data_IF_914552968868
#
_entry.id   IF_914552968868
#
_cell.length_a   1.000
_cell.length_b   1.000
_cell.length_c   1.000
_cell.angle_alpha   90.00
_cell.angle_beta   90.00
_cell.angle_gamma   90.00
#
_symmetry.space_group_name_H-M   'P 1'
#
loop_
_entity.id
_entity.type
_entity.pdbx_description
1 polymer ?
#
# COMPACT_ATOMS: atom_id res chain seq x y z
N UNK A 1 41.36 -18.18 13.95
CA UNK A 1 40.33 -17.99 15.48
C UNK A 1 39.37 -17.25 15.07
N UNK A 2 38.10 -18.14 14.49
CA UNK A 2 36.47 -18.04 14.77
C UNK A 2 36.24 -18.63 15.26
N UNK A 3 35.40 -17.84 16.21
CA UNK A 3 34.41 -17.99 17.14
C UNK A 3 33.70 -16.96 17.23
N UNK A 4 32.49 -17.26 17.99
CA UNK A 4 31.37 -16.44 17.71
C UNK A 4 31.05 -15.35 17.07
N UNK A 5 29.53 -16.25 16.29
CA UNK A 5 28.70 -15.00 15.84
C UNK A 5 27.60 -15.57 16.84
N UNK A 6 27.43 -15.05 17.69
CA UNK A 6 26.60 -15.20 19.24
C UNK A 6 25.34 -15.68 19.17
N UNK A 7 25.09 -16.41 19.87
CA UNK A 7 23.58 -17.47 19.58
C UNK A 7 22.14 -16.66 19.99
N UNK A 8 22.08 -15.31 20.16
CA UNK A 8 21.50 -14.53 20.24
C UNK A 8 21.18 -13.82 19.08
N UNK A 9 21.66 -13.73 17.59
CA UNK A 9 21.37 -13.08 16.56
C UNK A 9 20.43 -14.15 15.74
N UNK A 10 20.74 -15.51 15.89
CA UNK A 10 19.97 -16.57 15.75
C UNK A 10 18.72 -16.47 16.52
N UNK A 11 18.35 -16.56 17.74
CA UNK A 11 16.96 -16.12 18.47
C UNK A 11 16.09 -14.79 17.46
N UNK A 12 17.25 -13.67 17.32
CA UNK A 12 16.35 -12.97 16.76
C UNK A 12 16.28 -12.85 15.21
N UNK A 13 16.68 -12.92 14.69
CA UNK A 13 16.35 -13.62 13.62
C UNK A 13 15.36 -14.77 13.16
N UNK A 14 15.06 -15.93 14.57
CA UNK A 14 14.15 -16.47 14.49
C UNK A 14 12.92 -16.06 14.66
N UNK A 15 12.58 -14.95 15.77
CA UNK A 15 12.04 -14.17 16.02
C UNK A 15 11.07 -13.37 15.23
N UNK A 16 12.20 -12.79 14.48
CA UNK A 16 11.64 -11.66 12.77
C UNK A 16 11.27 -12.82 12.15
N UNK A 17 11.65 -13.94 11.68
CA UNK A 17 11.30 -14.50 10.54
C UNK A 17 9.67 -15.23 11.42
N UNK A 18 9.30 -15.39 12.58
CA UNK A 18 7.90 -15.95 13.32
C UNK A 18 6.79 -14.33 13.36
N UNK A 19 7.29 -13.59 13.48
CA UNK A 19 7.08 -12.42 13.56
C UNK A 19 6.53 -11.99 11.91
N UNK A 20 7.45 -12.13 10.73
CA UNK A 20 7.16 -12.11 9.60
C UNK A 20 6.60 -12.81 8.72
N UNK A 21 5.98 -14.35 9.41
CA UNK A 21 5.65 -15.32 9.06
C UNK A 21 3.84 -14.75 9.68
N UNK A 22 3.86 -14.65 11.16
CA UNK A 22 2.92 -14.18 11.31
C UNK A 22 1.99 -12.88 10.71
N UNK A 23 2.79 -11.75 10.36
CA UNK A 23 2.24 -10.23 9.55
C UNK A 23 1.87 -10.77 7.95
N UNK A 24 3.13 -12.12 7.52
CA UNK A 24 2.96 -12.39 6.18
C UNK A 24 1.53 -13.68 6.41
N UNK A 25 1.04 -13.47 7.49
CA UNK A 25 -0.59 -14.31 7.23
C UNK A 25 -1.77 -13.34 7.45
N UNK A 26 -1.62 -11.86 7.22
CA UNK A 26 -2.50 -11.05 6.89
C UNK A 26 -2.79 -11.53 5.43
N UNK A 27 -3.07 -12.36 4.92
CA UNK A 27 -3.65 -12.87 3.94
C UNK A 27 -5.24 -13.45 4.41
N UNK A 28 -5.45 -13.64 5.83
CA UNK A 28 -6.77 -14.24 6.08
C UNK A 28 -7.42 -13.08 7.31
N UNK A 29 -7.98 -11.40 6.52
CA UNK A 29 -9.07 -10.92 7.38
C UNK A 29 -10.10 -12.01 7.46
N UNK A 30 -10.00 -12.50 9.04
CA UNK A 30 -11.08 -13.36 8.93
C UNK A 30 -12.39 -12.50 8.39
N UNK A 31 -13.19 -13.63 8.01
CA UNK A 31 -14.47 -12.41 7.37
C UNK A 31 -15.75 -12.39 8.44
N UNK A 32 -15.41 -12.91 9.75
CA UNK A 32 -15.29 -11.97 11.18
C UNK A 32 -14.78 -11.57 12.20
N UNK A 33 -14.29 -10.99 11.53
CA UNK A 33 -13.85 -9.43 12.85
C UNK A 33 -14.75 -9.71 14.13
N UNK A 34 -13.94 -10.39 15.15
CA UNK A 34 -14.80 -10.45 16.39
C UNK A 34 -14.77 -8.51 16.85
N UNK A 35 -15.96 -8.07 17.37
CA UNK A 35 -16.02 -6.50 17.58
C UNK A 35 -14.60 -6.00 18.60
N UNK A 36 -14.17 -6.89 19.10
CA UNK A 36 -12.84 -6.35 19.97
C UNK A 36 -11.84 -6.69 19.86
N UNK A 37 -11.58 -6.50 18.43
CA UNK A 37 -10.25 -6.09 17.83
C UNK A 37 -9.93 -4.91 18.09
N UNK A 38 -9.14 -4.51 18.77
CA UNK A 38 -8.10 -3.25 19.25
C UNK A 38 -7.85 -2.45 18.22
N UNK A 39 -8.43 -1.19 17.92
CA UNK A 39 -9.03 -0.23 16.64
C UNK A 39 -7.26 -0.27 15.82
N UNK A 40 -7.87 -0.20 14.74
CA UNK A 40 -6.56 -0.87 13.62
C UNK A 40 -5.37 0.59 13.86
N UNK A 41 -5.57 1.51 14.64
CA UNK A 41 -5.34 2.70 14.74
C UNK A 41 -3.71 2.29 15.92
N UNK A 42 -4.46 1.51 16.78
CA UNK A 42 -3.36 0.88 17.71
C UNK A 42 -2.52 -0.57 17.22
N UNK A 43 -2.87 -1.01 16.50
CA UNK A 43 -2.11 -1.85 15.71
C UNK A 43 -0.75 -1.56 15.39
N UNK A 44 -1.00 -0.52 14.54
CA UNK A 44 -0.02 0.28 13.40
C UNK A 44 0.76 1.01 14.33
N UNK A 45 0.40 1.86 15.41
CA UNK A 45 1.29 2.37 16.54
C UNK A 45 2.37 1.72 17.03
N UNK A 46 1.72 0.22 17.60
CA UNK A 46 2.41 -0.87 17.82
C UNK A 46 4.04 -1.70 17.26
N UNK A 47 3.75 -1.86 15.96
CA UNK A 47 4.51 -2.08 15.07
C UNK A 47 5.73 -1.26 15.05
N UNK A 48 5.25 0.27 14.81
CA UNK A 48 6.12 0.86 14.28
C UNK A 48 6.65 1.42 15.62
N UNK A 49 6.43 1.71 16.87
CA UNK A 49 7.28 1.73 18.00
C UNK A 49 8.40 0.57 18.28
N UNK A 50 7.35 -0.60 18.14
CA UNK A 50 8.61 -2.01 18.12
C UNK A 50 10.09 -1.71 17.23
N UNK A 51 9.20 -1.20 16.12
CA UNK A 51 10.51 -0.84 15.26
C UNK A 51 11.01 0.30 15.58
N UNK A 52 11.14 1.42 15.70
CA UNK A 52 11.42 2.33 16.39
C UNK A 52 12.73 2.01 17.73
N UNK A 53 11.88 1.36 18.40
CA UNK A 53 13.10 0.61 19.70
C UNK A 53 14.23 -0.36 18.94
N UNK A 54 14.03 -1.60 17.69
CA UNK A 54 14.86 -2.19 17.56
C UNK A 54 16.12 -1.12 16.95
N UNK A 55 15.42 -0.70 15.99
CA UNK A 55 16.57 0.24 15.32
C UNK A 55 17.51 1.67 16.01
N UNK A 56 16.88 1.46 17.48
CA UNK A 56 17.51 2.65 18.63
C UNK A 56 18.68 1.59 18.95
N UNK A 57 18.38 0.13 19.30
CA UNK A 57 18.95 -0.99 20.28
C UNK A 57 20.10 -0.98 19.77
N UNK A 58 19.67 -0.99 18.00
CA UNK A 58 21.19 -1.31 16.92
C UNK A 58 21.92 -0.30 16.56
N UNK A 59 21.87 0.88 17.21
CA UNK A 59 22.47 2.33 17.01
C UNK A 59 21.94 2.37 15.32
N UNK A 60 20.83 2.01 14.67
CA UNK A 60 20.39 2.10 13.43
C UNK A 60 19.36 3.44 13.46
N UNK A 61 19.06 4.34 12.26
CA UNK A 61 18.28 5.31 11.75
C UNK A 61 17.19 4.72 11.19
N UNK A 62 15.64 5.13 11.75
CA UNK A 62 14.59 4.76 11.21
C UNK A 62 14.49 5.12 9.83
N UNK A 63 14.68 4.10 8.99
CA UNK A 63 13.77 4.58 7.43
C UNK A 63 12.57 5.16 7.15
N UNK A 64 11.95 4.82 6.41
CA UNK A 64 10.99 5.29 5.28
C UNK A 64 9.91 4.46 5.79
N UNK A 65 8.49 4.47 6.20
CA UNK A 65 7.52 3.59 6.44
C UNK A 65 7.04 4.29 4.70
N UNK A 66 6.48 2.90 4.16
CA UNK A 66 5.99 2.77 3.06
C UNK A 66 3.84 2.41 3.08
N UNK A 67 3.19 3.13 2.75
CA UNK A 67 1.83 2.82 3.51
C UNK A 67 1.24 2.65 1.21
N UNK A 68 0.54 1.51 1.06
CA UNK A 68 0.04 1.42 -0.23
C UNK A 68 -1.32 0.88 -0.05
N UNK A 69 -2.03 2.05 -0.30
CA UNK A 69 -4.04 1.90 -0.22
C UNK A 69 -4.09 0.81 -1.36
N UNK A 70 -3.81 -0.18 -1.67
CA UNK A 70 -4.15 -1.10 -2.11
C UNK A 70 -5.71 -1.35 -2.86
N UNK A 71 -6.27 -0.49 -2.71
CA UNK A 71 -7.88 -0.37 -3.05
C UNK A 71 -8.96 -1.44 -2.95
N UNK A 72 -8.46 -2.47 -1.55
CA UNK A 72 -9.52 -3.19 -1.15
C UNK A 72 -10.97 -2.92 -0.22
N UNK A 73 -10.63 -1.19 0.05
CA UNK A 73 -12.15 -0.68 0.75
C UNK A 73 -13.04 0.15 -0.10
N UNK A 74 -12.40 -0.18 -1.95
CA UNK A 74 -12.92 0.75 -2.80
C UNK A 74 -13.59 -0.34 -3.39
N UNK A 75 -13.71 -1.63 -3.86
CA UNK A 75 -14.01 -2.36 -4.71
C UNK A 75 -14.45 -4.28 -3.68
N UNK A 76 -15.99 -3.81 -3.87
CA UNK A 76 -16.03 -5.30 -3.57
C UNK A 76 -15.57 -6.70 -3.94
N UNK A 77 -15.24 -7.12 -3.00
CA UNK A 77 -14.47 -8.20 -3.71
C UNK A 77 -14.87 -9.08 -4.77
N UNK A 78 -15.80 -9.60 -4.79
CA UNK A 78 -17.04 -10.72 -5.63
C UNK A 78 -17.43 -9.62 -6.99
N UNK A 79 -17.67 -8.68 -6.67
CA UNK A 79 -18.55 -7.96 -7.94
C UNK A 79 -17.43 -7.37 -8.20
N UNK A 80 -16.46 -6.41 -7.94
CA UNK A 80 -15.79 -5.42 -8.05
C UNK A 80 -16.61 -4.24 -8.35
N UNK A 81 -17.72 -4.33 -7.39
CA UNK A 81 -18.47 -2.75 -7.28
C UNK A 81 -17.86 -1.84 -6.69
N UNK A 82 -18.01 -0.79 -7.11
CA UNK A 82 -17.38 0.66 -6.49
C UNK A 82 -18.06 1.14 -5.24
N UNK A 83 -17.77 0.58 -3.78
CA UNK A 83 -18.06 0.81 -2.64
C UNK A 83 -18.19 2.36 -2.38
N UNK A 84 -18.11 3.05 -2.69
CA UNK A 84 -17.40 4.23 -2.44
C UNK A 84 -18.36 5.32 -3.66
N UNK A 85 -19.41 4.61 -4.38
CA UNK A 85 -20.17 5.58 -5.17
C UNK A 85 -21.13 5.97 -4.39
N UNK A 86 -21.74 5.84 -3.01
CA UNK A 86 -22.99 6.08 -2.62
C UNK A 86 -22.33 5.91 -1.05
N UNK A 87 -20.89 5.76 -0.94
CA UNK A 87 -20.56 5.87 1.20
C UNK A 87 -20.66 7.08 1.65
N UNK A 88 -20.95 7.55 2.77
CA UNK A 88 -21.00 8.60 3.20
C UNK A 88 -19.59 8.98 3.39
N UNK A 89 -19.31 10.77 3.08
CA UNK A 89 -18.14 11.32 3.06
C UNK A 89 -17.76 10.70 4.72
N UNK A 90 -16.78 10.98 5.52
CA UNK A 90 -15.89 11.14 6.82
C UNK A 90 -15.34 9.72 7.44
N UNK A 91 -16.17 8.38 7.47
CA UNK A 91 -15.76 7.69 8.23
C UNK A 91 -14.34 6.93 7.30
N UNK A 92 -13.83 6.72 6.02
CA UNK A 92 -12.86 5.83 5.76
C UNK A 92 -11.85 7.02 5.59
N UNK A 93 -12.55 8.05 5.46
CA UNK A 93 -11.22 9.53 6.05
C UNK A 93 -10.73 9.58 7.11
N UNK A 94 -11.69 9.30 8.14
CA UNK A 94 -11.38 9.30 9.57
C UNK A 94 -10.21 8.53 9.56
N UNK A 95 -10.40 7.20 9.47
CA UNK A 95 -9.60 6.31 9.45
C UNK A 95 -7.92 6.16 8.76
N UNK A 96 -8.33 6.81 7.46
CA UNK A 96 -6.95 7.19 6.67
C UNK A 96 -6.19 8.19 7.64
N UNK A 97 -6.80 9.41 7.76
CA UNK A 97 -6.20 10.27 8.76
C UNK A 97 -5.61 9.80 9.79
N UNK A 98 -6.29 8.80 10.85
CA UNK A 98 -5.87 8.05 11.53
C UNK A 98 -4.61 7.11 11.62
N UNK A 99 -4.37 6.95 10.48
CA UNK A 99 -3.55 5.77 10.00
C UNK A 99 -2.08 6.74 9.84
N UNK A 100 -2.49 7.84 8.60
CA UNK A 100 -1.37 8.63 8.55
C UNK A 100 -1.09 9.12 9.91
N UNK A 101 -1.90 9.73 10.73
CA UNK A 101 -0.83 10.18 12.10
C UNK A 101 -0.18 9.52 13.15
N UNK A 102 -0.87 7.82 12.75
CA UNK A 102 -0.27 7.28 13.46
C UNK A 102 1.13 7.02 13.36
N UNK A 103 1.47 6.75 11.78
CA UNK A 103 2.58 6.13 11.33
C UNK A 103 4.20 7.51 10.91
N UNK A 104 2.97 8.76 10.92
CA UNK A 104 3.81 9.79 10.86
C UNK A 104 4.61 10.31 12.08
N UNK A 105 4.18 9.94 13.24
CA UNK A 105 5.20 10.20 14.53
C UNK A 105 5.84 8.77 14.49
N UNK A 106 5.94 7.88 14.05
CA UNK A 106 7.14 7.03 14.30
C UNK A 106 8.19 7.14 12.91
N UNK A 107 8.19 7.63 11.78
CA UNK A 107 8.69 7.99 10.53
C UNK A 107 8.38 8.92 9.96
N UNK A 108 9.26 9.09 8.66
CA UNK A 108 8.98 9.95 7.17
C UNK A 108 7.72 8.64 6.47
N UNK A 109 7.03 9.29 5.88
CA UNK A 109 6.04 8.06 5.23
C UNK A 109 6.07 8.96 3.70
N UNK A 110 6.03 7.87 2.67
CA UNK A 110 5.24 7.36 1.35
C UNK A 110 3.91 7.16 1.45
N UNK A 111 2.91 7.77 1.08
CA UNK A 111 1.70 6.91 0.62
C UNK A 111 1.70 6.68 -1.11
N UNK A 112 1.32 5.71 -1.19
CA UNK A 112 1.28 4.99 -2.66
C UNK A 112 -0.44 4.93 -2.71
N UNK A 113 -0.76 5.28 -3.92
CA UNK A 113 -2.61 5.15 -4.25
C UNK A 113 -2.70 4.18 -4.93
N UNK A 114 -4.31 3.66 -4.85
CA UNK A 114 -4.71 2.81 -5.65
C UNK A 114 -4.82 2.57 -6.91
N UNK A 115 -4.61 1.56 -7.73
CA UNK A 115 -4.76 0.74 -8.83
C UNK A 115 -6.06 0.67 -9.29
N UNK A 116 -6.36 1.29 -10.74
CA UNK A 116 -7.41 0.33 -10.99
C UNK A 116 -7.68 -1.22 -11.32
N UNK A 117 -8.71 -2.07 -11.35
CA UNK A 117 -8.88 -3.06 -11.47
C UNK A 117 -9.07 -3.34 -12.46
N UNK A 118 -8.40 -3.58 -13.49
CA UNK A 118 -8.43 -3.68 -14.92
C UNK A 118 -9.72 -5.20 -15.35
N UNK A 119 -9.98 -6.03 -14.83
CA UNK A 119 -11.31 -7.07 -14.99
C UNK A 119 -12.34 -6.32 -14.62
N UNK A 120 -12.66 -5.11 -13.69
CA UNK A 120 -13.77 -4.27 -13.77
C UNK A 120 -14.03 -2.52 -14.37
N UNK A 121 -12.77 -1.94 -14.16
CA UNK A 121 -12.48 -1.04 -14.84
C UNK A 121 -11.97 -0.35 -16.23
N UNK A 122 -12.25 -2.00 -17.02
CA UNK A 122 -12.15 -1.59 -18.36
C UNK A 122 -12.76 -0.48 -19.17
N UNK A 123 -12.38 0.03 -19.69
CA UNK A 123 -13.05 0.85 -20.82
C UNK A 123 -13.38 2.71 -19.92
N UNK A 124 -13.39 1.99 -18.84
CA UNK A 124 -13.74 3.48 -17.86
C UNK A 124 -13.10 4.42 -17.53
N UNK A 125 -13.89 5.66 -18.18
CA UNK A 125 -12.96 6.64 -17.42
C UNK A 125 -12.29 6.61 -16.18
N UNK A 126 -10.83 7.12 -16.09
CA UNK A 126 -10.03 7.18 -14.35
C UNK A 126 -11.18 7.64 -13.25
N UNK A 127 -11.49 8.31 -13.95
CA UNK A 127 -12.56 9.38 -12.72
C UNK A 127 -14.04 8.40 -12.50
N UNK A 128 -13.92 7.66 -12.79
CA UNK A 128 -15.35 6.88 -12.49
C UNK A 128 -14.64 5.53 -12.27
N UNK A 129 -13.60 5.68 -11.85
CA UNK A 129 -12.98 4.29 -11.19
C UNK A 129 -13.17 4.29 -9.59
N UNK A 130 -13.47 2.91 -9.27
CA UNK A 130 -13.45 3.38 -7.47
C UNK A 130 -11.87 3.46 -7.19
N UNK A 131 -10.79 2.87 -7.44
CA UNK A 131 -9.21 3.57 -7.60
C UNK A 131 -9.22 5.37 -7.57
N UNK A 132 -10.16 5.95 -8.67
CA UNK A 132 -9.39 7.19 -8.35
C UNK A 132 -10.47 7.71 -7.03
N UNK A 133 -11.41 7.20 -6.67
CA UNK A 133 -12.51 7.88 -5.16
C UNK A 133 -11.21 7.71 -4.59
N UNK A 134 -10.59 6.61 -4.12
CA UNK A 134 -9.87 6.20 -2.81
C UNK A 134 -8.71 7.21 -3.44
N UNK A 135 -8.17 7.56 -4.36
CA UNK A 135 -7.06 7.74 -4.46
C UNK A 135 -7.45 9.62 -4.33
N UNK A 136 -8.16 9.89 -4.67
CA UNK A 136 -8.77 11.20 -4.07
C UNK A 136 -8.93 11.78 -2.49
N UNK A 137 -9.42 10.49 -1.90
CA UNK A 137 -9.28 10.73 -0.25
C UNK A 137 -7.91 10.62 0.29
N UNK A 138 -7.42 9.56 -0.37
CA UNK A 138 -5.83 9.55 0.08
C UNK A 138 -5.25 10.58 -0.06
N UNK A 139 -5.00 11.34 -0.77
CA UNK A 139 -4.69 12.74 -1.61
C UNK A 139 -5.06 13.53 -0.47
N UNK A 140 -6.36 13.36 -0.23
CA UNK A 140 -6.81 14.34 0.81
C UNK A 140 -6.21 14.96 2.31
N UNK A 141 -5.91 13.46 2.94
CA UNK A 141 -5.60 13.03 3.63
C UNK A 141 -3.98 13.40 4.14
N UNK A 142 -3.10 13.45 3.12
CA UNK A 142 -1.68 12.93 2.68
C UNK A 142 -1.82 14.28 3.21
N UNK A 143 -0.03 14.43 3.56
CA UNK A 143 0.52 15.69 3.63
C UNK A 143 1.07 16.26 2.31
N UNK A 144 1.54 17.38 2.07
CA UNK A 144 2.21 17.72 0.81
C UNK A 144 3.85 16.88 0.78
N UNK A 145 3.57 16.27 -1.14
CA UNK A 145 4.71 15.71 -1.30
C UNK A 145 5.06 14.29 -0.38
N UNK A 146 3.84 13.67 0.08
CA UNK A 146 4.20 12.32 0.33
C UNK A 146 3.14 11.91 0.09
N UNK A 147 2.18 11.80 -1.00
CA UNK A 147 1.19 11.24 -1.88
C UNK A 147 1.67 10.93 -3.36
N UNK A 148 2.34 9.83 -3.77
CA UNK A 148 2.05 9.17 -5.12
C UNK A 148 0.63 8.69 -5.68
N UNK A 149 0.50 9.34 -6.63
CA UNK A 149 -1.08 8.68 -7.22
C UNK A 149 -0.42 7.34 -8.67
N UNK A 150 -0.70 6.78 -8.24
CA UNK A 150 -0.41 5.43 -9.04
C UNK A 150 -1.10 4.50 -10.21
N UNK A 151 -2.58 4.88 -9.70
CA UNK A 151 -3.57 4.53 -10.87
C UNK A 151 -3.88 5.08 -11.91
N UNK A 152 -3.65 6.15 -12.19
CA UNK A 152 -3.48 7.05 -13.33
C UNK A 152 -2.06 6.72 -14.69
N UNK A 153 -1.14 6.20 -13.94
CA UNK A 153 -0.36 6.04 -14.87
C UNK A 153 -0.38 4.34 -15.97
N UNK A 154 -1.73 3.56 -15.50
CA UNK A 154 -2.39 2.47 -16.06
C UNK A 154 -3.49 2.77 -16.97
N UNK A 155 -3.31 4.14 -17.60
CA UNK A 155 -4.96 5.02 -18.21
C UNK A 155 -3.92 5.51 -19.34
N UNK A 156 -4.86 5.71 -20.44
CA UNK A 156 -4.50 6.29 -21.90
C UNK A 156 -5.14 7.42 -21.83
N UNK A 157 -4.37 8.94 -22.25
CA UNK A 157 -5.10 9.95 -22.31
C UNK A 157 -5.76 10.05 -24.47
N UNK A 158 -7.26 9.92 -23.89
CA UNK A 158 -8.18 9.91 -24.97
C UNK A 158 -8.68 11.27 -24.69
N UNK A 159 -8.38 12.52 -25.77
CA UNK A 159 -9.03 14.12 -26.09
C UNK A 159 -8.75 14.13 -24.32
N UNK A 160 -10.36 14.73 -23.89
CA UNK A 160 -10.16 15.69 -22.80
C UNK A 160 -10.21 14.05 -21.57
N UNK A 161 -10.10 13.33 -21.53
CA UNK A 161 -9.88 12.28 -20.70
C UNK A 161 -9.38 11.10 -20.32
N UNK A 162 -8.88 10.29 -19.43
CA UNK A 162 -7.75 9.12 -18.86
C UNK A 162 -8.66 8.16 -18.98
N UNK A 163 -8.43 7.09 -19.64
CA UNK A 163 -9.55 5.56 -20.03
C UNK A 163 -8.01 4.66 -19.88
N UNK A 164 -8.92 3.69 -18.81
CA UNK A 164 -8.01 2.34 -18.61
C UNK A 164 -8.42 1.39 -20.42
N UNK A 165 -7.56 1.92 -21.04
CA UNK A 165 -8.13 0.72 -22.52
C UNK A 165 -7.27 -0.58 -22.37
N UNK A 166 -7.68 -1.14 -23.10
CA UNK A 166 -7.42 -2.83 -23.34
C UNK A 166 -5.54 -2.90 -23.12
N UNK A 167 -4.61 -2.16 -23.56
CA UNK A 167 -3.72 -2.15 -23.34
C UNK A 167 -2.78 -2.10 -22.41
N UNK A 168 -3.64 -1.57 -21.17
CA UNK A 168 -3.71 -1.82 -19.60
C UNK A 168 -3.63 -3.46 -19.41
N UNK A 169 -4.20 -4.24 -20.00
CA UNK A 169 -4.07 -5.52 -19.68
C UNK A 169 -2.80 -6.38 -19.75
N UNK A 170 -1.66 -5.93 -20.29
CA UNK A 170 -0.57 -6.28 -20.45
C UNK A 170 0.15 -5.76 -19.31
N UNK A 171 -0.11 -5.26 -18.28
CA UNK A 171 0.55 -5.06 -16.92
C UNK A 171 -0.27 -5.49 -15.72
N UNK A 172 -1.80 -6.30 -16.01
CA UNK A 172 -1.91 -6.94 -15.38
C UNK A 172 -1.92 -8.37 -15.41
N UNK A 173 -1.70 -9.47 -13.95
CA UNK A 173 -2.40 -11.07 -14.37
C UNK A 173 -3.40 -11.10 -14.73
N UNK A 174 -3.84 -12.41 -15.03
CA UNK A 174 -5.19 -12.87 -15.51
C UNK A 174 -5.99 -13.00 -14.64
N UNK A 175 -5.71 -12.52 -13.23
CA UNK A 175 -6.57 -12.16 -12.94
C UNK A 175 -7.36 -10.64 -12.35
N UNK A 176 -6.57 -9.85 -13.67
CA UNK A 176 -6.52 -7.80 -13.23
C UNK A 176 -6.87 -7.33 -12.57
N UNK A 177 -6.29 -7.96 -11.30
CA UNK A 177 -6.12 -7.46 -10.39
C UNK A 177 -4.52 -6.84 -9.66
N UNK A 178 -3.80 -7.59 -9.59
CA UNK A 178 -2.58 -8.02 -9.87
C UNK A 178 -1.52 -7.64 -10.90
N UNK A 179 -0.81 -7.19 -10.49
CA UNK A 179 0.50 -6.45 -11.30
C UNK A 179 1.33 -7.82 -11.77
N UNK A 180 1.63 -7.37 -13.04
CA UNK A 180 2.77 -8.29 -13.80
C UNK A 180 4.22 -7.53 -13.41
N UNK A 181 5.29 -8.10 -13.83
CA UNK A 181 6.51 -7.71 -13.65
C UNK A 181 6.28 -6.05 -14.43
N UNK A 182 5.77 -6.28 -15.56
CA UNK A 182 6.06 -5.07 -16.22
C UNK A 182 5.24 -3.99 -15.75
N UNK A 183 4.26 -4.42 -14.95
CA UNK A 183 3.33 -3.72 -14.97
C UNK A 183 4.07 -2.92 -13.13
N UNK A 184 4.50 -3.43 -12.56
CA UNK A 184 5.49 -3.03 -11.39
C UNK A 184 6.72 -2.06 -11.83
N UNK A 185 7.10 -2.36 -12.95
CA UNK A 185 8.36 -1.53 -13.61
C UNK A 185 7.17 -0.04 -14.23
N UNK A 186 6.15 -0.09 -14.49
CA UNK A 186 4.97 1.02 -14.80
C UNK A 186 5.07 2.01 -13.47
N UNK A 187 4.47 1.20 -12.51
CA UNK A 187 4.90 2.13 -11.34
C UNK A 187 5.72 2.90 -11.08
N UNK A 188 7.03 2.21 -10.50
CA UNK A 188 7.95 2.60 -10.43
C UNK A 188 8.45 3.59 -11.28
N UNK A 189 7.80 3.84 -12.91
CA UNK A 189 8.33 4.66 -13.67
C UNK A 189 7.63 5.72 -13.57
N UNK A 190 6.47 6.20 -12.66
CA UNK A 190 5.85 7.26 -12.31
C UNK A 190 6.93 8.42 -11.46
N UNK A 191 7.40 9.37 -12.24
CA UNK A 191 8.14 10.60 -11.74
C UNK A 191 8.50 11.03 -10.55
N UNK A 192 7.15 10.87 -9.53
CA UNK A 192 7.05 11.44 -8.12
C UNK A 192 7.29 10.19 -7.70
N UNK A 193 7.76 8.66 -7.77
CA UNK A 193 8.08 7.49 -7.04
C UNK A 193 9.25 7.42 -6.58
N UNK A 194 9.24 7.17 -5.56
CA UNK A 194 10.64 6.97 -4.77
C UNK A 194 11.63 6.26 -5.74
N UNK A 195 12.80 6.73 -6.11
CA UNK A 195 13.59 5.80 -7.23
C UNK A 195 14.43 4.69 -6.26
N UNK A 196 14.87 5.12 -4.87
CA UNK A 196 15.62 3.74 -4.12
C UNK A 196 14.45 2.66 -3.51
N UNK A 197 13.01 2.86 -4.26
CA UNK A 197 12.08 1.80 -4.44
C UNK A 197 11.84 0.78 -5.53
N UNK A 198 12.72 1.66 -6.32
CA UNK A 198 12.84 1.13 -8.24
C UNK A 198 13.29 -0.33 -7.91
N UNK A 199 12.70 -1.41 -8.78
CA UNK A 199 13.59 -2.92 -8.72
C UNK A 199 14.92 -2.86 -9.71
N UNK A 200 15.09 -1.46 -10.72
CA UNK A 200 16.43 -1.16 -11.18
C UNK A 200 17.78 -1.09 -9.80
N UNK A 201 17.01 -0.54 -8.44
CA UNK A 201 18.06 -0.61 -7.71
C UNK A 201 18.72 -2.14 -7.26
N UNK A 202 18.04 -2.88 -7.56
CA UNK A 202 17.83 -4.43 -6.80
C UNK A 202 19.11 -4.95 -7.62
N UNK A 203 19.39 -4.57 -8.67
CA UNK A 203 20.39 -5.54 -9.85
C UNK A 203 22.12 -4.79 -9.45
N UNK A 204 21.81 -3.67 -8.78
CA UNK A 204 23.30 -3.18 -8.62
C UNK A 204 24.05 -2.94 -7.25
#
# INVERSE_FOLDING_TARGET
>A
MADSLEVEDVEAAAWYRRQAEEAGSISHWPDDADPECPDAEDAGVEVGVAWRKAATAFGLDPGTIVLWFSGNEAYDRRTGANLLVDAPRGPLEAVIRGVLYAVRAVAPTVVLGPLPRFWVDSMLPWEHTAAYRLDRKVKESAAEGEFVSLGKCFTTKMSKRHVVLDKARAWFRRDGVHLTREGYCKVAAVDTFPTWLSMDAWDA
#
